data_IF_975672942771
#
_entry.id   IF_975672942771
#
_cell.length_a   1.000
_cell.length_b   1.000
_cell.length_c   1.000
_cell.angle_alpha   90.00
_cell.angle_beta   90.00
_cell.angle_gamma   90.00
#
_symmetry.space_group_name_H-M   'P 1'
#
loop_
_entity.id
_entity.type
_entity.pdbx_description
1 polymer ?
#
# COMPACT_ATOMS: atom_id res chain seq x y z
N UNK A 1 -1.53 -34.89 0.99
CA UNK A 1 -0.43 -34.16 -0.13
C UNK A 1 0.31 -33.17 1.03
N UNK A 2 1.83 -33.08 1.06
CA UNK A 2 2.05 -32.64 2.49
C UNK A 2 2.02 -31.28 1.69
N UNK A 3 0.92 -30.70 2.76
CA UNK A 3 1.01 -28.80 2.44
C UNK A 3 2.06 -28.14 2.84
N UNK A 4 2.97 -28.27 2.31
CA UNK A 4 4.15 -26.80 2.31
C UNK A 4 3.56 -25.70 2.24
N UNK A 5 3.25 -24.90 2.81
CA UNK A 5 2.67 -23.51 2.40
C UNK A 5 3.87 -22.68 2.11
N UNK A 6 5.03 -22.75 2.66
CA UNK A 6 6.28 -22.24 1.83
C UNK A 6 6.16 -22.26 0.34
N UNK A 7 5.69 -23.40 -0.38
CA UNK A 7 5.79 -23.54 -2.10
C UNK A 7 4.06 -23.42 -2.45
N UNK A 8 3.69 -22.69 -1.80
CA UNK A 8 2.23 -22.55 -1.99
C UNK A 8 1.95 -22.42 -3.37
N UNK A 9 1.38 -23.21 -4.10
CA UNK A 9 1.19 -23.26 -6.18
C UNK A 9 -0.06 -22.45 -6.23
N UNK A 10 -0.09 -21.84 -7.40
CA UNK A 10 -0.66 -20.76 -8.39
C UNK A 10 -2.39 -20.65 -7.65
N UNK A 11 -3.07 -21.83 -7.90
CA UNK A 11 -4.12 -22.44 -7.64
C UNK A 11 -4.81 -22.02 -6.27
N UNK A 12 -4.38 -22.34 -4.91
CA UNK A 12 -4.50 -22.41 -3.75
C UNK A 12 -4.61 -20.73 -3.24
N UNK A 13 -3.37 -20.06 -3.63
CA UNK A 13 -3.46 -18.27 -3.75
C UNK A 13 -4.10 -18.10 -4.33
N UNK A 14 -5.03 -18.08 -5.38
CA UNK A 14 -6.11 -17.48 -6.07
C UNK A 14 -6.96 -17.94 -5.63
N UNK A 15 -7.15 -18.71 -5.00
CA UNK A 15 -8.25 -19.74 -4.12
C UNK A 15 -8.73 -18.46 -3.02
N UNK A 16 -7.60 -18.49 -2.00
CA UNK A 16 -7.25 -18.00 -0.88
C UNK A 16 -7.71 -16.29 -1.19
N UNK A 17 -6.98 -15.56 -2.15
CA UNK A 17 -7.57 -14.28 -2.79
C UNK A 17 -8.28 -14.05 -2.76
N UNK A 18 -9.60 -14.93 -4.11
CA UNK A 18 -11.21 -15.13 -4.03
C UNK A 18 -12.06 -14.66 -2.74
N UNK A 19 -11.62 -16.01 -1.80
CA UNK A 19 -12.25 -15.69 -0.22
C UNK A 19 -11.92 -14.46 0.20
N UNK A 20 -11.05 -14.11 0.52
CA UNK A 20 -10.35 -12.88 0.82
C UNK A 20 -11.50 -11.32 0.51
N UNK A 21 -11.36 -11.75 -0.94
CA UNK A 21 -11.98 -10.54 -2.09
C UNK A 21 -13.68 -10.60 -1.87
N UNK A 22 -14.09 -11.70 -1.04
CA UNK A 22 -15.61 -12.07 -0.93
C UNK A 22 -16.16 -11.45 0.08
N UNK A 23 -15.06 -11.48 1.22
CA UNK A 23 -14.71 -11.05 2.66
C UNK A 23 -14.66 -9.53 2.85
N UNK A 24 -13.87 -8.77 2.00
CA UNK A 24 -13.70 -7.60 2.12
C UNK A 24 -15.10 -7.03 0.84
N UNK A 25 -15.71 -8.13 -0.18
CA UNK A 25 -16.74 -7.61 -0.24
C UNK A 25 -17.87 -6.82 0.39
N UNK A 26 -17.77 -8.39 1.45
CA UNK A 26 -18.63 -8.10 2.28
C UNK A 26 -18.90 -6.57 3.52
N UNK A 27 -17.21 -6.61 3.50
CA UNK A 27 -16.88 -5.96 4.61
C UNK A 27 -16.91 -4.35 4.24
N UNK A 28 -17.26 -4.32 2.54
CA UNK A 28 -17.53 -2.77 2.13
C UNK A 28 -19.26 -2.77 2.04
N UNK A 29 -19.59 -3.39 2.12
CA UNK A 29 -21.66 -3.79 2.54
C UNK A 29 -22.18 -2.35 3.69
N UNK A 30 -21.35 -2.73 4.53
CA UNK A 30 -21.53 -2.32 5.93
C UNK A 30 -20.69 -0.68 6.04
N UNK A 31 -20.91 0.21 5.25
CA UNK A 31 -20.12 0.90 4.82
C UNK A 31 -20.26 2.34 5.60
N UNK A 32 -19.86 2.87 6.51
CA UNK A 32 -19.77 3.72 7.70
C UNK A 32 -18.78 4.99 6.63
N UNK A 33 -19.23 5.49 5.82
CA UNK A 33 -18.40 6.65 5.34
C UNK A 33 -17.36 7.99 5.93
N UNK A 34 -17.80 7.76 7.16
CA UNK A 34 -17.58 9.25 7.85
C UNK A 34 -16.11 9.04 8.14
N UNK A 35 -15.16 8.27 8.48
CA UNK A 35 -14.24 8.07 9.01
C UNK A 35 -13.04 8.55 7.61
N UNK A 36 -13.44 8.42 6.36
CA UNK A 36 -12.49 8.30 5.26
C UNK A 36 -12.52 9.93 4.80
N UNK A 37 -13.38 10.81 5.34
CA UNK A 37 -13.86 12.09 4.88
C UNK A 37 -12.62 12.99 5.99
N UNK A 38 -12.50 12.93 7.10
CA UNK A 38 -11.32 13.34 7.93
C UNK A 38 -10.08 13.50 7.87
N UNK A 39 -9.73 12.36 7.04
CA UNK A 39 -8.31 12.45 6.21
C UNK A 39 -7.94 13.35 5.38
N UNK A 40 -9.37 13.30 4.25
CA UNK A 40 -8.96 14.02 2.95
C UNK A 40 -9.20 15.55 2.69
N UNK A 41 -9.76 16.16 3.87
CA UNK A 41 -10.13 17.82 3.64
C UNK A 41 -9.14 18.45 4.35
N UNK A 42 -7.93 19.06 3.83
CA UNK A 42 -7.19 20.06 4.46
C UNK A 42 -8.03 21.59 4.15
N UNK A 43 -8.50 21.87 5.19
CA UNK A 43 -9.37 23.07 4.72
C UNK A 43 -8.34 24.65 4.48
N UNK A 44 -8.06 24.55 3.08
CA UNK A 44 -7.35 25.56 1.90
C UNK A 44 -8.23 26.28 1.50
N UNK A 45 -7.89 27.80 1.89
CA UNK A 45 -8.72 28.49 0.82
C UNK A 45 -8.43 28.76 -0.63
N UNK A 46 -9.33 28.72 -1.56
CA UNK A 46 -9.20 29.10 -2.68
C UNK A 46 -9.10 27.41 -3.86
N UNK A 47 -9.22 26.72 -3.04
CA UNK A 47 -9.62 25.43 -3.62
C UNK A 47 -11.36 25.36 -3.96
N UNK A 48 -11.55 25.53 -5.33
CA UNK A 48 -12.78 25.28 -5.78
C UNK A 48 -13.52 23.71 -5.88
N UNK A 49 -12.69 23.06 -6.55
CA UNK A 49 -12.75 21.42 -6.51
C UNK A 49 -12.52 20.70 -4.69
N UNK A 50 -13.13 20.42 -4.49
CA UNK A 50 -13.00 19.06 -3.65
C UNK A 50 -11.96 18.19 -3.67
N UNK A 51 -11.14 17.88 -2.65
CA UNK A 51 -10.20 16.87 -2.38
C UNK A 51 -10.39 15.50 -3.82
N UNK A 52 -9.99 14.47 -4.27
CA UNK A 52 -9.87 13.58 -4.91
C UNK A 52 -10.91 12.66 -3.97
N UNK A 53 -10.17 12.29 -2.77
CA UNK A 53 -10.81 11.71 -1.91
C UNK A 53 -12.09 11.60 -1.42
N UNK A 54 -12.47 13.15 -1.44
CA UNK A 54 -13.93 13.33 -1.13
C UNK A 54 -14.95 13.03 -2.21
N UNK A 55 -14.53 13.47 -4.02
CA UNK A 55 -15.02 12.71 -4.55
C UNK A 55 -15.19 11.67 -4.70
N UNK A 56 -14.25 10.70 -4.48
CA UNK A 56 -14.73 8.91 -4.22
C UNK A 56 -15.48 9.06 -3.50
N UNK A 57 -15.54 9.62 -2.07
CA UNK A 57 -16.53 9.08 -0.73
C UNK A 57 -17.61 9.60 -1.19
N UNK A 58 -18.03 10.93 -1.75
CA UNK A 58 -18.93 11.10 -2.56
C UNK A 58 -20.13 9.99 -3.34
N UNK A 59 -19.13 9.55 -4.57
CA UNK A 59 -19.17 8.75 -4.96
C UNK A 59 -19.93 7.25 -4.84
N UNK A 60 -18.99 6.90 -3.59
CA UNK A 60 -19.40 5.59 -2.99
C UNK A 60 -21.09 5.71 -2.13
N UNK A 61 -21.20 7.12 -1.66
CA UNK A 61 -22.55 7.60 -1.27
C UNK A 61 -23.44 7.16 -2.27
N UNK A 62 -23.18 7.70 -3.05
CA UNK A 62 -24.40 7.84 -4.50
C UNK A 62 -24.30 6.33 -5.23
N UNK A 63 -23.50 5.48 -5.48
CA UNK A 63 -23.47 4.46 -5.74
C UNK A 63 -22.45 3.61 -5.65
N UNK A 64 -23.41 2.83 -3.94
CA UNK A 64 -22.25 2.10 -3.22
C UNK A 64 -22.43 0.50 -3.80
N UNK A 65 -23.29 -0.03 -4.93
CA UNK A 65 -23.20 -1.19 -5.09
C UNK A 65 -21.53 -1.10 -6.23
N UNK A 66 -21.61 -0.42 -6.86
CA UNK A 66 -20.12 0.10 -7.59
C UNK A 66 -19.16 0.21 -6.77
N UNK A 67 -19.38 1.08 -6.01
CA UNK A 67 -18.34 1.37 -5.02
C UNK A 67 -17.53 0.49 -4.67
N UNK A 68 -18.43 -0.59 -4.24
CA UNK A 68 -17.89 -2.27 -3.73
C UNK A 68 -17.24 -3.15 -4.72
N UNK A 69 -17.64 -2.99 -6.04
CA UNK A 69 -17.32 -3.91 -7.29
C UNK A 69 -16.09 -3.19 -7.54
N UNK A 70 -15.85 -2.25 -7.65
CA UNK A 70 -14.48 -1.44 -7.79
C UNK A 70 -13.24 -1.40 -7.01
N UNK A 71 -13.87 -1.53 -5.32
CA UNK A 71 -12.69 -1.94 -4.00
C UNK A 71 -12.62 -2.89 -4.12
N UNK A 72 -13.29 -4.28 -4.18
CA UNK A 72 -12.82 -5.53 -4.34
C UNK A 72 -11.43 -5.89 -5.53
N UNK A 73 -11.97 -5.24 -6.66
CA UNK A 73 -11.25 -5.24 -7.82
C UNK A 73 -9.81 -4.91 -7.76
N UNK A 74 -9.99 -3.44 -6.68
CA UNK A 74 -8.62 -2.69 -6.80
C UNK A 74 -7.85 -3.76 -5.76
N UNK A 75 -8.42 -4.00 -4.60
CA UNK A 75 -8.01 -5.07 -3.68
C UNK A 75 -7.03 -6.07 -3.95
N UNK A 76 -8.28 -7.06 -5.18
CA UNK A 76 -7.61 -8.30 -6.15
C UNK A 76 -6.05 -8.08 -6.81
N UNK A 77 -6.54 -6.38 -7.38
CA UNK A 77 -5.02 -5.92 -8.19
C UNK A 77 -4.15 -5.59 -7.61
N UNK A 78 -4.71 -5.12 -6.21
CA UNK A 78 -3.18 -4.77 -5.43
C UNK A 78 -2.57 -5.79 -5.21
N UNK A 79 -3.30 -7.16 -4.85
CA UNK A 79 -2.06 -8.25 -4.38
C UNK A 79 -1.84 -8.81 -5.55
N UNK A 80 -2.83 -9.18 -6.80
CA UNK A 80 -2.09 -9.86 -7.46
C UNK A 80 -0.73 -9.04 -8.45
N UNK A 81 -0.48 -7.67 -8.36
CA UNK A 81 0.21 -6.92 -9.05
C UNK A 81 1.42 -7.29 -7.77
N UNK A 82 1.55 -7.12 -6.38
CA UNK A 82 2.28 -7.20 -5.22
C UNK A 82 2.87 -8.75 -6.13
N UNK A 83 2.31 -10.10 -5.80
CA UNK A 83 2.21 -11.39 -5.90
C UNK A 83 3.29 -11.75 -7.05
N UNK A 84 2.51 -11.12 -7.97
CA UNK A 84 3.08 -10.92 -9.68
C UNK A 84 4.80 -10.62 -9.44
N UNK A 85 4.58 -9.34 -8.70
CA UNK A 85 6.24 -8.69 -8.96
C UNK A 85 7.29 -9.98 -7.87
N UNK A 86 6.84 -10.24 -6.92
CA UNK A 86 7.53 -11.48 -6.03
C UNK A 86 7.97 -12.24 -7.18
N UNK A 87 7.15 -13.26 -7.83
CA UNK A 87 7.62 -14.47 -8.77
C UNK A 87 8.14 -13.97 -9.84
N UNK A 88 7.82 -12.61 -10.52
CA UNK A 88 8.80 -12.53 -11.87
C UNK A 88 10.06 -11.87 -11.62
N UNK A 89 10.50 -11.98 -10.61
CA UNK A 89 12.01 -11.07 -9.89
C UNK A 89 12.57 -12.35 -9.21
N UNK A 90 12.09 -13.57 -8.90
CA UNK A 90 12.53 -14.77 -8.21
C UNK A 90 13.14 -13.96 -6.99
N UNK A 91 12.19 -13.46 -5.92
CA UNK A 91 12.69 -13.01 -4.76
C UNK A 91 13.17 -13.72 -3.50
N UNK A 92 12.37 -14.72 -3.63
CA UNK A 92 12.94 -15.44 -2.83
C UNK A 92 13.81 -16.68 -2.82
N UNK A 93 14.25 -17.32 -4.03
CA UNK A 93 14.85 -17.92 -4.80
C UNK A 93 13.87 -19.54 -4.83
N UNK A 94 12.66 -19.30 -4.00
CA UNK A 94 12.03 -20.96 -4.30
C UNK A 94 10.77 -19.73 -5.24
N UNK A 95 9.79 -20.21 -6.24
CA UNK A 95 8.65 -19.62 -7.23
C UNK A 95 7.43 -20.24 -5.67
N UNK A 96 7.20 -18.77 -4.97
CA UNK A 96 6.60 -19.41 -4.22
C UNK A 96 4.80 -18.28 -4.71
N UNK A 97 3.94 -18.71 -4.20
CA UNK A 97 2.70 -17.72 -4.81
C UNK A 97 2.22 -16.70 -3.36
N UNK A 98 2.89 -17.55 -2.10
CA UNK A 98 2.41 -16.62 -0.88
C UNK A 98 2.12 -15.28 -0.70
N UNK A 99 3.08 -14.40 -1.14
CA UNK A 99 2.69 -13.08 -1.41
C UNK A 99 1.59 -12.12 -1.90
N UNK A 100 0.70 -13.06 -2.87
CA UNK A 100 -0.68 -12.98 -3.57
C UNK A 100 -1.94 -12.72 -2.04
N UNK A 101 -2.16 -14.41 -1.44
CA UNK A 101 -2.71 -14.34 -0.26
C UNK A 101 -2.37 -13.18 0.88
N UNK A 102 -1.26 -12.98 1.34
CA UNK A 102 -0.60 -12.47 2.07
C UNK A 102 -0.89 -11.07 2.01
N UNK A 103 -0.47 -10.31 0.94
CA UNK A 103 -1.29 -8.63 0.54
C UNK A 103 -2.80 -8.85 0.97
N UNK A 104 -3.60 -10.19 -0.08
CA UNK A 104 -4.95 -9.76 0.46
C UNK A 104 -5.22 -9.88 1.79
N UNK A 105 -4.61 -10.66 2.77
CA UNK A 105 -5.04 -11.26 4.47
C UNK A 105 -4.16 -10.00 4.95
N UNK A 106 -3.29 -9.23 4.97
CA UNK A 106 -2.46 -8.39 5.55
C UNK A 106 -3.46 -6.73 5.22
N UNK A 107 -4.01 -6.64 3.76
CA UNK A 107 -4.91 -5.29 3.74
C UNK A 107 -5.66 -5.46 4.44
N UNK A 108 -6.73 -6.89 4.60
CA UNK A 108 -8.00 -6.61 5.23
C UNK A 108 -7.80 -7.19 6.45
N UNK A 109 -6.85 -7.14 7.15
CA UNK A 109 -6.77 -7.64 8.67
C UNK A 109 -6.22 -5.73 8.60
N UNK A 110 -5.95 -5.18 8.33
CA UNK A 110 -5.43 -3.41 8.54
C UNK A 110 -6.15 -2.81 7.63
N UNK A 111 -7.51 -2.65 7.50
CA UNK A 111 -8.95 -2.06 7.56
C UNK A 111 -9.20 -1.36 8.13
N UNK A 112 -9.77 -0.57 8.95
CA UNK A 112 -10.15 0.24 9.66
C UNK A 112 -11.67 1.13 9.44
N UNK A 113 -12.61 0.55 10.11
CA UNK A 113 -14.10 0.75 9.67
C UNK A 113 -14.23 0.15 8.46
N UNK A 114 -15.50 0.72 7.63
CA UNK A 114 -15.97 -0.30 6.85
C UNK A 114 -14.91 0.25 5.35
N UNK A 115 -14.27 -0.67 4.73
CA UNK A 115 -12.91 0.03 4.08
C UNK A 115 -13.63 0.43 2.90
N UNK A 116 -13.05 1.99 2.56
CA UNK A 116 -13.42 2.61 1.38
C UNK A 116 -12.85 2.72 0.08
N UNK A 117 -13.84 2.51 -1.20
CA UNK A 117 -12.82 2.31 -2.66
C UNK A 117 -11.34 3.23 -2.19
N UNK A 118 -11.59 4.42 -1.44
CA UNK A 118 -10.40 5.47 -1.84
C UNK A 118 -9.22 4.88 -1.27
N UNK A 119 -9.61 3.96 0.06
CA UNK A 119 -8.02 3.15 0.40
C UNK A 119 -7.60 2.23 -0.38
N UNK A 120 -8.73 1.45 -0.84
CA UNK A 120 -7.55 0.26 -1.64
C UNK A 120 -7.44 0.36 -2.93
N UNK A 121 -7.91 1.70 -3.31
CA UNK A 121 -7.15 2.67 -4.53
C UNK A 121 -5.99 3.23 -4.05
N UNK A 122 -5.88 3.20 -3.09
CA UNK A 122 -4.60 4.21 -2.74
C UNK A 122 -3.33 2.97 -2.20
N UNK A 123 -3.70 1.69 -1.45
CA UNK A 123 -3.05 0.40 -1.71
C UNK A 123 -2.82 -0.44 -3.14
N UNK A 124 -3.55 -0.36 -4.31
CA UNK A 124 -3.12 -0.76 -5.86
C UNK A 124 -2.55 0.40 -6.23
N UNK A 125 -2.35 1.61 -5.56
CA UNK A 125 -1.68 2.63 -6.62
C UNK A 125 0.09 2.58 -5.97
N UNK A 126 -0.26 2.32 -4.37
CA UNK A 126 1.37 1.79 -4.09
C UNK A 126 1.59 0.58 -4.60
N UNK A 127 0.91 -0.42 -4.84
CA UNK A 127 1.46 -1.46 -5.23
C UNK A 127 2.10 -1.60 -6.79
N UNK A 128 1.58 -0.32 -7.61
CA UNK A 128 1.18 -0.28 -9.28
C UNK A 128 3.07 0.34 -8.99
N UNK A 129 3.19 1.08 -8.25
CA UNK A 129 4.16 2.31 -8.36
C UNK A 129 5.44 1.74 -7.56
N UNK A 130 5.41 0.67 -6.58
CA UNK A 130 6.61 0.13 -6.30
C UNK A 130 7.14 -0.91 -7.11
N UNK A 131 5.85 -1.76 -8.25
CA UNK A 131 6.16 -2.81 -9.24
C UNK A 131 6.68 -2.26 -10.28
N UNK A 132 6.78 -0.98 -10.69
CA UNK A 132 7.06 -0.08 -11.63
C UNK A 132 8.82 0.34 -10.93
N UNK A 133 8.61 0.94 -9.95
CA UNK A 133 9.97 1.30 -9.72
C UNK A 133 10.82 -0.26 -9.58
N UNK A 134 10.74 -1.68 -9.01
CA UNK A 134 11.02 -2.63 -9.37
C UNK A 134 11.42 -2.92 -11.09
N UNK A 135 10.33 -2.43 -11.85
CA UNK A 135 10.89 -2.84 -12.90
C UNK A 135 11.85 -1.82 -13.52
N UNK A 136 11.95 -0.85 -12.85
CA UNK A 136 13.48 0.01 -13.28
C UNK A 136 14.59 -0.50 -13.31
N UNK A 137 14.45 -1.76 -12.17
CA UNK A 137 16.07 -2.50 -12.05
C UNK A 137 16.40 -3.04 -13.53
N UNK A 138 17.08 -2.86 -14.70
CA UNK A 138 17.51 -3.25 -15.81
C UNK A 138 18.77 -2.64 -16.15
N UNK A 139 19.31 -3.01 -16.97
CA UNK A 139 20.79 -2.63 -17.92
C UNK A 139 20.13 -1.09 -18.69
N UNK A 140 20.39 -0.41 -18.93
CA UNK A 140 20.21 0.88 -20.17
C UNK A 140 18.81 1.27 -19.10
N UNK A 141 18.62 2.31 -20.13
CA UNK A 141 17.31 3.43 -19.25
C UNK A 141 15.82 2.94 -19.67
N UNK A 142 15.95 3.53 -18.77
CA UNK A 142 13.90 2.97 -17.82
C UNK A 142 13.10 4.04 -17.87
N UNK A 143 12.98 4.91 -18.88
CA UNK A 143 12.02 5.91 -18.81
C UNK A 143 10.53 5.69 -18.48
N UNK A 144 10.05 4.85 -19.36
CA UNK A 144 8.92 4.52 -19.13
C UNK A 144 8.19 3.87 -17.40
N UNK A 145 8.68 3.07 -17.31
CA UNK A 145 9.02 2.38 -15.98
C UNK A 145 8.82 3.60 -14.99
N UNK A 146 9.76 4.36 -14.74
CA UNK A 146 9.94 5.23 -13.72
C UNK A 146 8.89 6.50 -13.86
N UNK A 147 8.15 6.81 -15.77
CA UNK A 147 7.39 7.72 -15.22
C UNK A 147 6.17 7.29 -14.83
N UNK A 148 5.89 5.35 -15.08
CA UNK A 148 4.62 5.43 -14.50
C UNK A 148 4.91 5.08 -12.88
N UNK A 149 6.02 4.75 -12.45
CA UNK A 149 6.50 4.53 -11.14
C UNK A 149 6.00 5.67 -10.13
N UNK A 150 6.51 7.26 -10.74
CA UNK A 150 6.47 8.93 -9.99
C UNK A 150 5.14 8.60 -10.30
N UNK A 151 4.40 8.34 -11.74
CA UNK A 151 2.91 9.44 -12.17
C UNK A 151 1.81 8.38 -10.84
N UNK A 152 1.50 7.07 -10.32
CA UNK A 152 1.18 6.53 -9.76
C UNK A 152 1.44 6.41 -8.06
N UNK A 153 2.32 7.28 -7.73
CA UNK A 153 3.12 7.83 -6.51
C UNK A 153 2.60 9.15 -6.44
N UNK A 154 2.05 9.95 -7.01
CA UNK A 154 1.73 11.59 -7.58
C UNK A 154 0.29 11.51 -7.49
N UNK A 155 -0.36 10.06 -8.03
CA UNK A 155 -1.43 10.35 -7.77
C UNK A 155 -1.71 9.75 -6.78
N UNK A 156 -1.24 8.87 -5.86
CA UNK A 156 -0.99 8.77 -4.27
C UNK A 156 -1.43 9.35 -3.42
N UNK A 157 -0.21 10.71 -3.60
CA UNK A 157 -0.35 12.06 -2.97
C UNK A 157 -1.08 12.63 -3.35
N UNK A 158 -1.86 13.04 -4.37
CA UNK A 158 -2.92 13.41 -4.91
C UNK A 158 -4.39 13.37 -3.94
N UNK A 159 -4.69 11.82 -4.05
CA UNK A 159 -5.57 10.77 -3.52
C UNK A 159 -5.43 11.17 -1.76
N UNK A 160 -3.98 11.21 -1.56
CA UNK A 160 -4.31 11.38 -0.17
C UNK A 160 -2.90 12.06 0.45
N UNK A 161 -3.14 13.20 0.52
CA UNK A 161 -2.00 14.63 0.89
C UNK A 161 -1.15 14.17 1.90
N UNK A 162 -1.94 13.37 3.23
CA UNK A 162 -0.75 12.28 4.19
C UNK A 162 0.14 11.55 3.53
N UNK A 163 0.14 10.66 2.95
CA UNK A 163 0.92 9.89 1.76
C UNK A 163 2.24 10.59 1.51
N UNK A 164 2.36 12.11 1.22
CA UNK A 164 3.39 13.17 0.90
C UNK A 164 5.16 12.56 1.44
N UNK A 165 4.68 12.11 2.67
CA UNK A 165 6.24 11.10 2.94
C UNK A 165 6.73 9.86 2.21
N UNK A 166 5.54 9.40 1.66
CA UNK A 166 5.71 8.71 0.47
C UNK A 166 7.00 8.88 -0.97
N UNK A 167 6.73 10.39 -1.26
CA UNK A 167 7.46 11.08 -2.09
C UNK A 167 8.94 10.82 -2.39
N UNK A 168 9.26 10.35 -0.94
CA UNK A 168 11.08 10.30 -0.64
C UNK A 168 11.14 8.69 -1.48
N UNK A 169 10.34 7.95 -1.54
CA UNK A 169 10.51 6.76 -2.60
C UNK A 169 11.14 6.81 -4.12
N UNK A 170 10.71 7.77 -4.66
CA UNK A 170 11.62 8.70 -5.69
C UNK A 170 12.70 8.65 -6.15
N UNK A 171 13.39 9.71 -4.83
CA UNK A 171 14.91 9.56 -4.71
C UNK A 171 15.84 8.46 -4.51
N UNK A 172 15.42 7.85 -3.36
CA UNK A 172 15.37 6.66 -2.38
C UNK A 172 15.34 5.44 -4.31
N UNK A 173 14.14 5.38 -4.54
CA UNK A 173 14.87 4.16 -5.77
C UNK A 173 15.33 4.64 -6.93
N UNK A 174 16.24 5.92 -7.15
CA UNK A 174 17.29 6.25 -8.32
C UNK A 174 18.44 6.14 -7.71
N UNK A 175 18.57 6.58 -6.36
CA UNK A 175 19.97 6.26 -5.74
C UNK A 175 20.49 4.75 -5.64
N UNK A 176 19.31 3.78 -5.07
CA UNK A 176 19.10 2.42 -4.70
C UNK A 176 19.49 1.73 -6.47
N UNK A 177 18.67 1.93 -7.09
CA UNK A 177 18.96 1.26 -9.05
C UNK A 177 19.75 2.09 -9.23
N UNK A 178 20.95 2.65 -8.81
CA UNK A 178 21.43 3.66 -10.09
C UNK A 178 21.15 4.25 -11.10
N UNK A 179 20.07 4.81 -10.94
CA UNK A 179 19.60 5.50 -12.40
C UNK A 179 20.08 6.64 -12.00
N UNK A 180 20.22 7.51 -13.75
CA UNK A 180 20.78 8.25 -13.89
C UNK A 180 19.68 9.37 -14.07
N UNK A 181 20.44 10.83 -13.85
CA UNK A 181 19.59 12.23 -13.80
C UNK A 181 18.60 12.53 -14.37
N UNK A 182 19.03 11.65 -15.77
CA UNK A 182 18.17 12.03 -16.98
C UNK A 182 16.63 11.64 -16.58
N UNK A 183 17.13 10.17 -16.22
CA UNK A 183 16.10 9.14 -15.43
C UNK A 183 14.94 9.71 -14.13
N UNK A 184 16.09 10.46 -13.45
CA UNK A 184 15.52 10.83 -11.84
C UNK A 184 14.52 12.17 -12.66
N UNK A 185 15.02 13.13 -13.75
CA UNK A 185 13.59 14.02 -13.78
C UNK A 185 12.77 13.53 -14.28
N UNK A 186 12.71 12.46 -14.71
CA UNK A 186 11.12 11.47 -15.79
C UNK A 186 10.84 10.55 -14.48
N UNK A 187 10.98 10.31 -13.75
CA UNK A 187 10.18 10.05 -12.57
C UNK A 187 9.76 11.25 -11.66
N UNK A 188 10.63 12.52 -11.16
CA UNK A 188 10.14 13.42 -10.63
C UNK A 188 9.05 14.20 -11.86
N UNK A 189 8.87 14.36 -12.96
CA UNK A 189 7.95 14.88 -14.03
C UNK A 189 6.58 13.73 -13.56
N UNK A 190 6.85 12.08 -13.58
CA UNK A 190 5.75 11.49 -13.24
C UNK A 190 5.03 12.14 -12.06
N UNK A 191 6.06 11.95 -11.20
CA UNK A 191 5.25 12.43 -9.32
C UNK A 191 4.63 13.44 -9.43
N UNK A 192 5.30 14.80 -10.19
CA UNK A 192 4.38 15.75 -9.99
C UNK A 192 3.20 16.31 -11.49
N UNK A 193 3.22 15.16 -11.65
CA UNK A 193 2.09 15.56 -13.28
C UNK A 193 0.68 15.74 -12.72
N UNK A 194 0.44 14.47 -11.86
CA UNK A 194 -0.88 14.30 -10.94
C UNK A 194 -1.30 15.57 -10.63
N UNK A 195 -0.35 16.08 -10.05
CA UNK A 195 -0.41 17.69 -8.82
C UNK A 195 -0.67 18.79 -9.91
N UNK A 196 -0.20 18.81 -10.93
CA UNK A 196 0.46 19.90 -12.06
C UNK A 196 -1.44 20.22 -12.76
N UNK A 197 -1.75 18.65 -13.03
CA UNK A 197 -3.17 18.60 -13.56
C UNK A 197 -4.17 19.40 -12.76
N UNK A 198 -3.71 18.71 -11.53
CA UNK A 198 -5.34 18.69 -10.46
C UNK A 198 -4.78 20.21 -10.15
N UNK A 199 -4.07 20.57 -10.21
CA UNK A 199 -3.94 22.55 -9.96
C UNK A 199 -4.55 23.31 -10.76
N UNK A 200 -4.33 22.63 -12.19
CA UNK A 200 -4.47 23.61 -14.07
C UNK A 200 -6.17 23.19 -13.60
N UNK A 201 -6.79 21.69 -13.22
CA UNK A 201 -8.35 22.06 -13.22
C UNK A 201 -9.41 23.07 -12.59
N UNK A 202 -8.47 23.12 -11.12
CA UNK A 202 -8.90 23.76 -10.02
C UNK A 202 -8.52 25.12 -10.36
N UNK A 203 -7.37 25.93 -11.30
CA UNK A 203 -7.41 27.05 -12.06
C UNK A 203 -8.91 27.21 -12.85
N UNK A 204 -8.83 25.94 -13.60
CA UNK A 204 -9.64 26.06 -14.86
C UNK A 204 -11.30 26.63 -14.28
N UNK A 205 -11.56 25.76 -12.55
CA UNK A 205 -12.70 26.18 -12.20
C UNK A 205 -13.10 27.18 -11.18
N UNK A 206 -12.06 28.44 -12.01
CA UNK A 206 -12.07 29.04 -10.95
C UNK A 206 -11.52 29.51 -9.23
N UNK A 207 -10.63 28.20 -9.18
CA UNK A 207 -9.88 28.06 -8.12
C UNK A 207 -8.56 29.03 -8.53
N UNK A 208 -7.41 29.09 -7.38
CA UNK A 208 -6.45 29.63 -6.92
C UNK A 208 -5.61 27.74 -7.87
N UNK A 209 -4.34 28.90 -9.00
CA UNK A 209 -3.04 27.29 -9.12
C UNK A 209 -2.29 27.00 -8.00
N UNK A 210 -2.13 27.19 -7.17
CA UNK A 210 -1.56 27.23 -5.43
C UNK A 210 -2.16 26.57 -4.79
N UNK A 211 -2.96 26.39 -4.97
CA UNK A 211 -3.81 26.16 -3.47
C UNK A 211 -3.68 24.81 -3.42
N UNK A 212 -3.44 23.73 -4.26
CA UNK A 212 -3.06 22.25 -3.81
C UNK A 212 -1.94 22.11 -3.65
N UNK A 213 -1.13 22.99 -3.76
CA UNK A 213 0.10 22.62 -3.47
C UNK A 213 0.35 23.20 -1.71
N UNK A 214 -0.37 24.45 -1.39
CA UNK A 214 -0.87 25.00 -0.11
C UNK A 214 -1.42 23.86 1.03
N UNK A 215 -2.48 23.18 -0.01
CA UNK A 215 -2.88 21.83 0.67
C UNK A 215 -1.96 20.54 1.51
N UNK A 216 -0.96 20.32 0.36
CA UNK A 216 -0.38 19.55 0.46
C UNK A 216 1.09 20.03 1.70
N UNK A 217 1.05 21.30 2.33
CA UNK A 217 1.97 22.03 3.32
C UNK A 217 1.36 21.99 4.65
N UNK A 218 0.18 21.33 4.71
CA UNK A 218 -1.07 21.38 5.33
C UNK A 218 -0.84 19.98 6.26
N UNK A 219 0.17 18.99 5.64
CA UNK A 219 0.16 17.60 5.70
C UNK A 219 1.08 17.89 7.19
N UNK A 220 1.87 19.16 7.67
CA UNK A 220 2.85 18.97 8.47
C UNK A 220 2.55 19.71 9.35
N UNK A 221 1.18 19.97 9.81
CA UNK A 221 0.83 21.09 10.58
C UNK A 221 -0.84 19.93 11.40
N UNK A 222 0.08 19.78 12.93
CA UNK A 222 -1.00 19.34 13.61
C UNK A 222 -0.76 18.64 14.39
N UNK A 223 -1.49 17.45 15.14
CA UNK A 223 -0.93 16.71 16.60
C UNK A 223 -0.51 15.42 16.24
N UNK A 224 1.08 14.79 16.20
CA UNK A 224 1.79 13.88 16.10
C UNK A 224 1.18 12.88 16.91
N UNK A 225 1.04 11.38 15.89
CA UNK A 225 0.49 10.22 16.49
C UNK A 225 -0.93 10.42 16.90
N UNK A 226 -1.47 11.46 16.23
CA UNK A 226 -2.83 11.20 16.45
C UNK A 226 -3.69 10.09 16.06
N UNK A 227 -3.26 9.44 14.66
CA UNK A 227 -3.61 8.27 13.75
C UNK A 227 -3.64 7.45 14.54
N UNK A 228 -2.28 6.81 15.74
CA UNK A 228 -2.41 5.75 16.00
C UNK A 228 -3.36 5.82 17.70
N UNK A 229 -3.75 6.85 17.85
CA UNK A 229 -4.40 6.95 19.32
C UNK A 229 -6.38 6.25 18.86
N UNK A 230 -5.91 6.81 17.51
CA UNK A 230 -7.31 6.54 16.54
C UNK A 230 -7.51 4.82 16.62
N UNK A 231 -6.49 4.52 16.26
CA UNK A 231 -7.16 3.16 16.09
C UNK A 231 -7.55 2.32 17.07
N UNK A 232 -8.25 1.26 16.85
CA UNK A 232 -8.89 -0.28 17.36
C UNK A 232 -8.02 -0.99 18.00
N UNK A 233 -8.67 -1.46 19.07
CA UNK A 233 -7.53 -2.39 19.43
C UNK A 233 -7.27 -3.69 19.03
N UNK A 234 -8.36 -3.99 18.30
CA UNK A 234 -8.29 -5.25 17.38
C UNK A 234 -6.53 -5.32 16.18
N UNK A 235 -6.98 -3.62 15.80
CA UNK A 235 -6.23 -2.93 14.82
C UNK A 235 -4.55 -2.84 15.50
N UNK A 236 -4.65 -2.71 16.46
CA UNK A 236 -3.36 -2.48 17.34
C UNK A 236 -2.91 -4.25 17.61
N UNK A 237 -3.46 -5.05 18.03
CA UNK A 237 -2.91 -6.66 17.88
C UNK A 237 -2.32 -6.93 16.48
N UNK A 238 -3.21 -6.70 14.94
CA UNK A 238 -2.88 -6.95 13.81
C UNK A 238 -1.87 -6.19 13.26
N UNK A 239 -1.40 -4.44 14.06
CA UNK A 239 -0.68 -4.06 13.22
C UNK A 239 1.21 -4.53 14.12
N UNK A 240 0.54 -4.41 15.89
CA UNK A 240 1.57 -5.26 16.20
C UNK A 240 2.41 -6.58 15.98
N UNK A 241 1.40 -7.21 15.40
CA UNK A 241 1.45 -8.92 14.82
C UNK A 241 2.06 -8.92 13.72
N UNK A 242 2.05 -7.61 12.67
CA UNK A 242 2.55 -7.67 11.57
C UNK A 242 4.03 -6.54 11.71
N UNK A 243 4.13 -5.88 12.39
CA UNK A 243 5.48 -5.13 12.80
C UNK A 243 6.58 -5.90 13.40
N UNK A 244 6.19 -6.91 14.26
CA UNK A 244 7.07 -8.23 14.48
C UNK A 244 7.04 -8.83 13.40
N UNK A 245 5.86 -9.43 12.86
CA UNK A 245 6.46 -10.29 10.90
C UNK A 245 7.40 -9.66 10.58
N UNK A 246 7.24 -8.16 9.54
CA UNK A 246 8.37 -7.62 9.39
C UNK A 246 9.30 -7.45 10.15
N UNK A 247 9.64 -6.81 11.50
CA UNK A 247 11.16 -7.03 12.06
C UNK A 247 11.63 -8.44 11.92
N UNK A 248 11.21 -9.45 11.91
CA UNK A 248 11.83 -10.72 12.03
C UNK A 248 12.12 -11.27 10.35
N UNK A 249 11.10 -10.55 9.69
CA UNK A 249 11.55 -10.93 7.50
C UNK A 249 12.88 -9.96 7.37
N UNK A 250 13.00 -8.61 8.23
CA UNK A 250 13.92 -8.06 7.84
C UNK A 250 15.16 -8.69 8.42
N UNK A 251 15.18 -8.73 9.46
CA UNK A 251 16.37 -9.17 10.56
C UNK A 251 16.73 -10.56 9.63
N UNK A 252 15.89 -11.38 8.74
CA UNK A 252 16.47 -12.99 8.06
C UNK A 252 17.11 -12.31 6.99
N UNK A 253 16.48 -11.78 6.38
CA UNK A 253 17.29 -10.49 5.28
C UNK A 253 18.32 -9.83 5.13
N UNK A 254 18.70 -9.18 6.28
CA UNK A 254 20.09 -8.62 6.43
C UNK A 254 21.04 -9.91 7.16
N UNK A 255 20.70 -10.97 7.64
CA UNK A 255 21.34 -12.02 8.26
C UNK A 255 21.74 -12.75 6.82
N UNK A 256 21.01 -12.82 5.81
CA UNK A 256 21.39 -13.12 4.72
C UNK A 256 21.28 -12.44 3.30
N UNK A 257 22.13 -11.45 3.30
CA UNK A 257 21.79 -10.24 2.08
C UNK A 257 22.81 -10.55 1.08
N UNK A 258 23.68 -11.44 1.15
CA UNK A 258 24.61 -11.53 0.15
C UNK A 258 24.31 -13.26 -0.09
N UNK A 259 23.49 -13.96 0.78
CA UNK A 259 22.70 -15.14 -0.32
C UNK A 259 21.89 -15.17 -1.33
N UNK A 260 21.43 -13.71 -1.54
CA UNK A 260 20.64 -13.47 -2.54
C UNK A 260 21.18 -12.39 -4.18
N UNK A 261 20.66 -12.81 -4.81
CA UNK A 261 20.63 -12.35 -6.21
C UNK A 261 20.77 -10.50 -5.97
N UNK A 262 21.60 -10.36 -6.96
CA UNK A 262 21.82 -8.61 -7.28
C UNK A 262 20.61 -8.30 -6.80
N UNK A 263 19.97 -8.77 -8.29
CA UNK A 263 18.36 -7.91 -8.42
C UNK A 263 17.17 -8.22 -7.35
N UNK A 264 17.00 -9.20 -6.41
CA UNK A 264 16.16 -9.34 -5.64
C UNK A 264 16.27 -8.87 -4.79
N UNK A 265 17.76 -8.79 -4.35
CA UNK A 265 18.33 -8.10 -3.03
C UNK A 265 18.28 -6.51 -3.26
N UNK A 266 18.60 -6.05 -4.33
CA UNK A 266 17.66 -4.52 -4.40
C UNK A 266 16.46 -4.11 -4.41
N UNK A 267 15.35 -4.95 -5.02
CA UNK A 267 13.74 -4.87 -4.77
C UNK A 267 14.02 -5.55 -3.36
N UNK A 268 14.20 -6.06 -2.75
CA UNK A 268 13.51 -6.17 -1.20
C UNK A 268 14.24 -5.11 -0.23
N UNK A 269 15.48 -4.48 -0.40
CA UNK A 269 16.08 -3.46 0.38
C UNK A 269 14.88 -1.86 -0.14
N UNK A 270 14.77 -2.31 -1.52
CA UNK A 270 13.20 -0.85 -1.80
C UNK A 270 12.02 -1.38 -0.97
N UNK A 271 11.84 -2.37 -0.91
CA UNK A 271 10.49 -2.61 0.02
C UNK A 271 10.96 -2.03 1.32
N UNK A 272 12.05 -2.83 2.63
CA UNK A 272 12.66 -2.06 3.47
C UNK A 272 11.99 -0.32 3.35
N UNK A 273 12.23 0.29 2.17
CA UNK A 273 12.67 1.23 2.87
C UNK A 273 10.97 1.85 2.65
N UNK A 274 10.08 1.32 1.45
CA UNK A 274 8.94 1.17 1.55
C UNK A 274 8.01 1.06 2.38
N UNK A 275 8.43 0.16 3.67
CA UNK A 275 7.80 0.08 4.60
C UNK A 275 8.31 1.15 5.93
N UNK A 276 9.31 1.57 5.82
CA UNK A 276 10.26 2.11 6.83
C UNK A 276 9.16 4.09 6.51
N UNK A 277 9.08 4.58 5.05
CA UNK A 277 8.39 5.51 4.76
C UNK A 277 6.70 5.25 4.97
N UNK A 278 6.31 3.87 5.15
CA UNK A 278 5.00 4.05 5.71
C UNK A 278 4.62 3.93 6.98
N UNK A 279 5.35 3.52 8.11
CA UNK A 279 5.74 3.53 8.78
C UNK A 279 6.01 5.36 10.01
N UNK A 280 6.70 5.96 9.05
CA UNK A 280 7.11 6.87 9.03
C UNK A 280 5.87 8.29 8.55
N UNK A 281 5.33 7.44 7.50
CA UNK A 281 3.58 8.09 7.21
C UNK A 281 3.50 8.39 8.80
N UNK A 282 2.75 7.29 9.52
CA UNK A 282 1.81 7.24 11.09
C UNK A 282 2.26 7.89 12.07
N UNK A 283 3.97 8.32 11.81
CA UNK A 283 4.40 9.26 12.76
C UNK A 283 3.69 10.59 12.71
N UNK A 284 3.14 11.20 11.18
CA UNK A 284 2.89 12.46 11.28
C UNK A 284 1.55 12.93 11.44
N UNK A 285 1.69 14.26 11.80
CA UNK A 285 0.71 14.97 12.01
C UNK A 285 -0.75 14.79 11.40
N UNK A 286 -0.92 14.38 9.79
CA UNK A 286 -2.24 14.30 9.19
C UNK A 286 -2.12 13.07 8.78
N UNK A 287 -1.79 12.07 9.38
CA UNK A 287 -1.81 10.27 9.50
C UNK A 287 -3.46 10.02 10.31
N UNK A 288 -3.60 9.34 9.57
CA UNK A 288 -5.32 8.92 9.59
C UNK A 288 -4.64 6.90 9.80
N UNK A 289 -5.81 6.35 10.95
CA UNK A 289 -5.95 5.26 10.87
C UNK A 289 -6.38 4.25 9.19
N UNK A 290 -7.36 4.91 8.76
CA UNK A 290 -7.45 4.32 7.18
C UNK A 290 -6.61 4.04 6.30
N UNK A 291 -5.34 4.80 6.60
CA UNK A 291 -4.10 4.28 5.56
C UNK A 291 -3.52 3.34 5.92
N UNK A 292 -3.72 2.58 7.38
CA UNK A 292 -2.70 1.17 7.66
C UNK A 292 -2.81 0.13 6.49
N UNK A 293 -3.70 0.22 5.78
CA UNK A 293 -3.65 -1.03 4.73
C UNK A 293 -2.32 -0.95 3.71
N UNK A 294 -2.26 0.43 3.57
CA UNK A 294 -0.75 0.65 2.84
C UNK A 294 0.46 -0.13 3.30
N UNK A 295 0.92 -0.35 4.37
CA UNK A 295 1.66 -1.25 4.93
C UNK A 295 1.45 -2.67 4.79
N UNK A 296 0.23 -2.76 3.88
CA UNK A 296 0.06 -4.52 3.55
C UNK A 296 1.27 -4.89 2.27
N UNK A 297 1.28 -3.56 1.62
CA UNK A 297 1.89 -3.78 0.26
C UNK A 297 3.13 -4.14 0.40
N UNK A 298 4.24 -3.84 1.17
CA UNK A 298 5.49 -3.65 1.76
C UNK A 298 5.46 -4.92 2.55
N UNK A 299 4.79 -5.21 3.79
CA UNK A 299 4.83 -6.38 4.62
C UNK A 299 4.46 -8.11 3.69
N UNK A 300 3.76 -7.52 2.88
CA UNK A 300 3.38 -8.78 1.78
C UNK A 300 4.50 -9.38 0.65
N UNK A 301 5.19 -8.53 0.64
CA UNK A 301 6.62 -8.75 -0.52
C UNK A 301 7.94 -9.52 0.91
N UNK A 302 7.94 -9.07 2.05
CA UNK A 302 9.01 -8.86 2.86
C UNK A 302 8.52 -10.30 3.38
N UNK A 303 7.09 -10.59 4.20
CA UNK A 303 6.44 -11.52 4.75
C UNK A 303 7.74 -13.24 4.36
N UNK A 304 7.21 -13.31 3.11
CA UNK A 304 7.39 -14.91 2.43
C UNK A 304 9.59 -14.88 2.77
N UNK A 305 9.99 -14.01 2.85
CA UNK A 305 11.31 -14.42 2.85
C UNK A 305 11.94 -14.72 4.54
N UNK A 306 10.79 -14.81 5.06
CA UNK A 306 10.76 -15.17 6.85
C UNK A 306 10.21 -16.85 6.53
N UNK A 307 8.96 -16.82 5.52
CA UNK A 307 8.57 -17.95 5.76
C UNK A 307 9.28 -19.19 4.97
N UNK A 308 9.91 -18.68 3.78
CA UNK A 308 10.81 -19.85 3.31
C UNK A 308 11.65 -20.39 3.65
N UNK A 309 12.27 -19.62 5.11
CA UNK A 309 13.58 -20.16 5.90
C UNK A 309 13.57 -20.78 7.15
N UNK A 310 12.18 -20.66 7.92
CA UNK A 310 11.76 -21.02 8.65
C UNK A 310 11.12 -22.62 8.73
N UNK A 311 11.38 -23.23 10.07
CA UNK A 311 10.51 -24.94 9.53
C UNK A 311 9.02 -24.69 8.95
N UNK A 312 8.69 -25.44 8.09
CA UNK A 312 7.36 -25.83 7.83
C UNK A 312 6.47 -25.28 9.04
N UNK A 313 6.45 -26.08 10.06
CA UNK A 313 5.31 -25.89 11.22
C UNK A 313 5.37 -25.07 11.72
N UNK A 314 6.06 -23.91 11.96
CA UNK A 314 6.18 -22.81 12.12
C UNK A 314 5.55 -21.67 11.32
N UNK A 315 6.08 -21.96 9.71
CA UNK A 315 5.22 -20.96 8.86
C UNK A 315 3.86 -21.25 8.95
N UNK A 316 3.57 -22.31 8.84
CA UNK A 316 1.94 -22.53 9.07
C UNK A 316 1.62 -21.97 10.68
N UNK A 317 1.69 -21.95 11.24
CA UNK A 317 1.25 -21.04 12.63
C UNK A 317 1.56 -19.83 12.40
N UNK A 318 2.47 -19.36 11.70
CA UNK A 318 2.38 -17.92 11.32
C UNK A 318 1.31 -17.57 10.34
N UNK A 319 1.01 -18.40 9.18
CA UNK A 319 0.00 -17.85 8.18
C UNK A 319 -1.24 -18.25 8.95
N UNK A 320 -1.66 -19.48 9.61
CA UNK A 320 -2.87 -19.45 10.56
C UNK A 320 -3.02 -18.37 11.52
N UNK A 321 -2.00 -18.02 12.58
CA UNK A 321 -2.04 -16.48 13.41
C UNK A 321 -2.21 -15.67 12.47
N UNK A 322 -1.70 -14.85 11.34
CA UNK A 322 -2.47 -14.01 10.47
C UNK A 322 -3.25 -14.11 10.18
N UNK A 323 -4.75 -15.35 9.84
CA UNK A 323 -5.37 -15.42 9.26
C UNK A 323 -6.89 -15.31 10.18
N UNK A 324 -6.11 -15.83 11.41
CA UNK A 324 -6.96 -15.80 12.95
C UNK A 324 -6.71 -13.90 13.17
N UNK A 325 -6.20 -13.81 13.28
CA UNK A 325 -6.25 -12.05 13.68
C UNK A 325 -6.73 -11.18 12.36
N UNK A 326 -6.94 -11.47 11.15
CA UNK A 326 -7.70 -10.84 10.57
C UNK A 326 -9.36 -11.15 10.47
N UNK A 327 -9.44 -12.60 10.62
CA UNK A 327 -11.10 -12.80 11.03
C UNK A 327 -11.28 -12.59 11.93
N UNK A 328 -10.77 -12.46 13.99
CA UNK A 328 -11.04 -11.84 14.63
C UNK A 328 -11.33 -10.46 14.02
N UNK A 329 -10.31 -9.16 13.82
CA UNK A 329 -10.45 -8.10 13.57
C UNK A 329 -11.86 -7.53 12.76
N UNK A 330 -12.13 -8.80 11.74
CA UNK A 330 -13.20 -8.38 10.72
C UNK A 330 -14.57 -8.54 11.58
N UNK A 331 -14.52 -9.61 12.80
CA UNK A 331 -15.65 -10.59 13.37
C UNK A 331 -16.00 -9.47 14.26
N UNK A 332 -14.69 -8.24 15.19
CA UNK A 332 -14.91 -7.07 15.78
C UNK A 332 -15.55 -5.80 15.28
N UNK A 333 -15.46 -6.00 13.87
CA UNK A 333 -15.94 -4.89 13.50
C UNK A 333 -17.15 -4.68 13.09
N UNK A 334 -17.81 -5.75 13.32
CA UNK A 334 -19.02 -6.05 12.66
C UNK A 334 -19.77 -7.10 14.23
N UNK A 335 -19.48 -7.17 15.18
CA UNK A 335 -20.00 -7.51 16.52
C UNK A 335 -20.85 -6.43 17.04
N UNK A 336 -20.07 -5.30 16.64
CA UNK A 336 -20.94 -4.04 17.73
C UNK A 336 -21.43 -3.24 16.57
#
# INVERSE_FOLDING_TARGET
MKSDIARQPLVPAFLTLLVLGGATAWSFAFADTSAAVVAADPAVGGLVLDMPARVVVDFQAARPGWARLLATLAFMLAALATGRMTLRHGLYGVSTCLAVPLAGLFMLGLLQGAGSLAVTTGALLLAYSTKNFARSFRNGYAFDALLRGGGYLGLLVVLFPATLPLAALLPFACLLFRRTLREAAVALFGAVLPLLLFAYVNWGAGGRFAAPFEALGGVFVGDYLAALRGMSLAAWFFAAFLALLDAAAVAALLRNLYGVGTQPRFILVYNIGVLALVVLLFAGPAASPALLPLAAVPSAVLAPVLFVRVRPALATLLYAVSFALAALHVALQYAI
#
